data_IF_978087004039
#
_entry.id   IF_978087004039
#
_cell.length_a   1.000
_cell.length_b   1.000
_cell.length_c   1.000
_cell.angle_alpha   90.00
_cell.angle_beta   90.00
_cell.angle_gamma   90.00
#
_symmetry.space_group_name_H-M   'P 1'
#
loop_
_entity.id
_entity.type
_entity.pdbx_description
1 polymer ?
#
# COMPACT_ATOMS: atom_id res chain seq x y z
N UNK A 1 22.12 1.49 -14.73
CA UNK A 1 21.36 -0.16 -14.40
C UNK A 1 20.53 -0.06 -13.32
N UNK A 2 19.19 0.52 -13.54
CA UNK A 2 17.76 0.93 -12.35
C UNK A 2 17.76 -1.01 -12.46
N UNK A 3 18.38 -1.61 -11.13
CA UNK A 3 18.12 -2.91 -10.54
C UNK A 3 16.54 -2.79 -10.37
N UNK A 4 15.51 -3.58 -11.21
CA UNK A 4 14.30 -3.70 -10.87
C UNK A 4 14.08 -4.31 -9.17
N UNK A 5 13.73 -3.59 -8.22
CA UNK A 5 14.08 -3.59 -6.99
C UNK A 5 12.52 -4.71 -6.55
N UNK A 6 12.75 -5.74 -6.67
CA UNK A 6 11.72 -6.71 -6.48
C UNK A 6 10.78 -6.36 -4.67
N UNK A 7 11.77 -6.25 -4.04
CA UNK A 7 11.03 -5.45 -3.10
C UNK A 7 10.07 -4.24 -2.54
N UNK A 8 10.60 -3.42 -3.35
CA UNK A 8 9.98 -2.15 -3.77
C UNK A 8 9.03 -2.53 -4.95
N UNK A 9 8.70 -3.24 -5.50
CA UNK A 9 7.85 -3.62 -6.74
C UNK A 9 6.58 -3.96 -6.03
N UNK A 10 7.15 -5.00 -4.55
CA UNK A 10 6.41 -5.76 -3.89
C UNK A 10 5.43 -4.95 -2.86
N UNK A 11 6.17 -4.18 -2.84
CA UNK A 11 5.39 -3.09 -1.72
C UNK A 11 4.58 -2.01 -2.05
N UNK A 12 5.26 -1.70 -3.10
CA UNK A 12 4.11 -0.57 -3.82
C UNK A 12 3.13 -1.50 -4.80
N UNK A 13 2.85 -3.10 -5.14
CA UNK A 13 1.60 -3.64 -5.57
C UNK A 13 0.83 -4.01 -4.49
N UNK A 14 1.41 -4.34 -3.01
CA UNK A 14 0.71 -4.18 -1.69
C UNK A 14 -0.05 -3.27 -1.14
N UNK A 15 0.58 -2.04 -1.45
CA UNK A 15 -0.26 -0.22 -0.85
C UNK A 15 -1.53 -0.43 -2.11
N UNK A 16 -0.55 -0.82 -3.40
CA UNK A 16 -1.96 -0.37 -4.90
C UNK A 16 -3.45 -1.03 -4.32
N UNK A 17 -2.84 -2.54 -3.90
CA UNK A 17 -4.28 -3.34 -3.41
C UNK A 17 -4.60 -3.42 -2.22
N UNK A 18 -4.08 -2.63 -1.44
CA UNK A 18 -4.68 -2.19 -0.08
C UNK A 18 -6.04 -0.96 -0.19
N UNK A 19 -5.15 -0.13 -1.31
CA UNK A 19 -6.06 1.02 -1.47
C UNK A 19 -7.34 0.41 -2.76
N UNK A 20 -7.15 -0.26 -3.44
CA UNK A 20 -8.72 -0.41 -4.50
C UNK A 20 -9.20 -1.23 -3.28
N UNK A 21 -8.83 -2.23 -2.57
CA UNK A 21 -9.90 -2.75 -1.34
C UNK A 21 -10.53 -2.04 -0.87
N UNK A 22 -9.49 -1.27 0.22
CA UNK A 22 -10.23 0.24 0.64
C UNK A 22 -11.82 0.94 0.29
N UNK A 23 -11.27 1.38 -1.34
CA UNK A 23 -11.94 2.05 -2.27
C UNK A 23 -13.22 1.13 -2.52
N UNK A 24 -13.52 -0.11 -3.07
CA UNK A 24 -14.19 -0.99 -2.66
C UNK A 24 -15.29 -1.35 -2.08
N UNK A 25 -14.80 -1.18 -1.08
CA UNK A 25 -15.39 -1.15 0.49
C UNK A 25 -16.47 0.35 0.80
N UNK A 26 -15.86 0.84 0.03
CA UNK A 26 -16.43 2.38 0.61
C UNK A 26 -15.62 3.32 0.86
N UNK A 27 -14.70 3.06 1.65
CA UNK A 27 -13.91 3.67 2.89
C UNK A 27 -13.16 5.24 2.08
N UNK A 28 -13.30 6.85 2.71
CA UNK A 28 -12.82 7.54 2.62
C UNK A 28 -11.26 7.54 3.03
N UNK A 29 -10.31 8.84 2.10
CA UNK A 29 -8.49 8.56 2.05
C UNK A 29 -8.93 9.10 3.87
N UNK A 30 -9.79 9.85 4.66
CA UNK A 30 -9.18 10.21 5.51
C UNK A 30 -9.91 9.06 6.76
N UNK A 31 -11.20 8.47 6.80
CA UNK A 31 -11.56 7.47 7.54
C UNK A 31 -10.70 6.14 7.21
N UNK A 32 -10.46 5.80 6.27
CA UNK A 32 -9.35 4.42 6.41
C UNK A 32 -8.04 4.69 7.33
N UNK A 33 -7.72 6.28 6.91
CA UNK A 33 -6.40 6.37 7.64
C UNK A 33 -6.76 6.58 8.99
N UNK A 34 -7.92 6.95 9.89
CA UNK A 34 -8.09 7.14 11.05
C UNK A 34 -8.48 5.34 11.26
N UNK A 35 -8.79 4.29 10.81
CA UNK A 35 -8.82 3.26 11.36
C UNK A 35 -7.53 2.67 11.43
N UNK A 36 -6.40 2.81 10.59
CA UNK A 36 -5.29 2.01 10.47
C UNK A 36 -4.78 2.38 12.40
N UNK A 37 -5.09 3.41 12.09
CA UNK A 37 -4.34 4.39 13.86
C UNK A 37 -5.49 5.46 14.65
N UNK A 38 -5.63 3.99 15.31
CA UNK A 38 -6.92 4.98 15.78
C UNK A 38 -6.27 5.70 17.08
N UNK A 39 -5.34 5.70 17.97
CA UNK A 39 -4.55 6.46 18.40
C UNK A 39 -4.18 7.69 18.19
N UNK A 40 -3.95 7.94 17.14
CA UNK A 40 -3.68 8.93 16.30
C UNK A 40 -4.48 9.95 15.77
N UNK A 41 -4.07 11.61 15.99
CA UNK A 41 -4.96 12.60 15.67
C UNK A 41 -5.19 12.70 14.02
N UNK A 42 -6.60 12.68 13.96
CA UNK A 42 -7.18 12.36 12.03
C UNK A 42 -6.34 12.76 11.05
N UNK A 43 -5.55 13.96 11.36
CA UNK A 43 -4.78 15.27 10.46
C UNK A 43 -3.32 13.77 10.35
N UNK A 44 -3.44 13.28 11.10
CA UNK A 44 -1.48 12.85 11.30
C UNK A 44 -1.08 11.60 10.20
N UNK A 45 -3.07 11.02 10.89
CA UNK A 45 -3.54 9.46 10.46
C UNK A 45 -3.20 9.65 8.68
N UNK A 46 -4.11 10.93 7.82
CA UNK A 46 -4.35 10.96 7.18
C UNK A 46 -2.81 11.58 6.09
N UNK A 47 -2.26 12.22 6.87
CA UNK A 47 -0.69 12.75 6.23
C UNK A 47 -0.09 11.54 5.89
N UNK A 48 -0.15 10.50 7.09
CA UNK A 48 0.50 9.25 6.91
C UNK A 48 0.27 8.74 5.96
N UNK A 49 -1.21 8.13 5.54
CA UNK A 49 -1.36 7.48 4.63
C UNK A 49 -1.13 7.81 2.81
N UNK A 50 -1.70 8.85 3.00
CA UNK A 50 -0.97 10.15 1.94
C UNK A 50 0.42 9.70 1.50
N UNK A 51 1.36 9.51 2.36
CA UNK A 51 2.84 9.83 2.47
C UNK A 51 2.93 8.35 1.61
N UNK A 52 2.34 7.39 2.56
CA UNK A 52 2.16 5.44 1.82
C UNK A 52 2.06 5.96 0.79
N UNK A 53 0.76 6.00 0.49
CA UNK A 53 -0.07 5.85 -1.03
C UNK A 53 0.44 6.83 -2.46
N UNK A 54 0.62 7.82 -1.70
CA UNK A 54 1.13 9.39 -2.96
C UNK A 54 2.96 8.66 -3.41
N UNK A 55 2.83 8.18 -4.84
CA UNK A 55 3.63 8.72 -5.47
C UNK A 55 4.02 10.22 -5.38
N UNK A 56 4.64 10.85 -4.32
CA UNK A 56 5.14 12.15 -3.92
C UNK A 56 5.84 12.88 -5.44
N UNK A 57 5.27 13.01 -6.45
CA UNK A 57 6.17 14.14 -7.66
C UNK A 57 7.01 14.99 -7.24
N UNK A 58 6.86 15.37 -6.01
CA UNK A 58 7.86 16.58 -5.31
C UNK A 58 8.48 16.45 -3.89
N UNK A 59 7.97 14.89 -3.08
CA UNK A 59 9.43 14.77 -2.80
C UNK A 59 10.46 13.86 -1.90
N UNK A 60 10.19 13.16 -3.23
CA UNK A 60 10.69 11.72 -3.77
C UNK A 60 9.74 10.51 -2.41
N UNK A 61 10.35 9.40 -3.31
CA UNK A 61 10.13 8.18 -3.00
C UNK A 61 8.80 7.95 -2.19
N UNK A 62 7.33 7.31 -2.45
CA UNK A 62 6.65 6.80 -1.12
C UNK A 62 7.33 6.28 0.21
N UNK A 63 6.45 6.81 1.45
CA UNK A 63 7.09 6.18 2.35
C UNK A 63 6.84 4.82 2.60
N UNK A 64 7.71 4.20 2.87
CA UNK A 64 7.87 2.04 3.35
C UNK A 64 6.50 1.98 4.07
N UNK A 65 6.67 0.75 3.71
CA UNK A 65 5.39 0.14 5.20
C UNK A 65 6.09 -1.13 5.89
N UNK A 66 6.18 -0.60 6.86
CA UNK A 66 5.92 -1.41 7.94
C UNK A 66 5.36 -2.61 8.26
N UNK A 67 5.82 -3.59 8.83
CA UNK A 67 4.87 -4.85 9.05
C UNK A 67 4.04 -4.63 9.69
N UNK A 68 4.36 -4.25 10.62
CA UNK A 68 3.32 -3.76 11.44
C UNK A 68 2.00 -2.54 10.96
N UNK A 69 2.58 -1.66 10.05
CA UNK A 69 1.31 -0.53 9.27
C UNK A 69 0.47 -2.27 8.23
N UNK A 70 1.57 -3.18 7.65
CA UNK A 70 0.78 -3.79 6.93
C UNK A 70 -0.37 -4.63 7.44
N UNK A 71 0.21 -4.81 8.67
CA UNK A 71 -0.99 -5.63 9.75
C UNK A 71 -2.44 -4.95 10.16
N UNK A 72 -1.79 -3.76 10.31
CA UNK A 72 -3.33 -2.54 10.22
C UNK A 72 -4.13 -2.82 9.41
N UNK A 73 -3.15 -2.32 8.07
CA UNK A 73 -4.25 -2.52 6.63
C UNK A 73 -5.00 -3.52 6.45
N UNK A 74 -4.60 -4.81 6.82
CA UNK A 74 -4.99 -6.09 6.62
C UNK A 74 -6.30 -6.19 7.70
N UNK A 75 -6.25 -6.11 9.00
CA UNK A 75 -7.25 -5.70 10.17
C UNK A 75 -8.28 -4.78 9.86
N UNK A 76 -7.96 -3.96 9.02
CA UNK A 76 -9.00 -2.77 8.79
C UNK A 76 -9.38 -3.24 7.18
N UNK A 77 -9.07 -4.00 6.74
CA UNK A 77 -10.16 -4.86 5.75
C UNK A 77 -10.38 -6.30 6.38
N UNK A 78 -10.33 -6.70 7.68
CA UNK A 78 -11.11 -7.81 8.15
C UNK A 78 -10.50 -8.80 7.04
N UNK A 79 -9.01 -8.95 5.94
CA UNK A 79 -8.62 -9.57 5.63
C UNK A 79 -7.08 -10.69 6.48
N UNK A 80 -6.59 -11.29 5.79
CA UNK A 80 -5.44 -12.09 6.36
C UNK A 80 -4.49 -11.31 5.55
N UNK A 81 -3.40 -11.08 6.15
CA UNK A 81 -2.35 -10.22 6.03
C UNK A 81 -1.58 -11.24 4.80
N UNK A 82 -1.27 -12.53 5.06
CA UNK A 82 -0.97 -13.92 4.80
C UNK A 82 -1.25 -13.64 2.80
N UNK A 83 -2.49 -13.55 2.64
CA UNK A 83 -3.32 -13.42 1.66
C UNK A 83 -2.90 -11.90 0.56
N UNK A 84 -3.12 -11.36 1.67
CA UNK A 84 -2.96 -9.94 0.60
C UNK A 84 -1.45 -9.99 0.07
N UNK A 85 -0.51 -10.41 0.53
CA UNK A 85 0.99 -10.34 0.29
C UNK A 85 1.15 -11.43 -0.82
N UNK A 86 0.32 -12.57 -0.59
CA UNK A 86 0.43 -13.63 -1.98
C UNK A 86 -0.12 -13.04 -3.01
N UNK A 87 -1.02 -12.30 -3.24
CA UNK A 87 -2.09 -11.19 -4.12
C UNK A 87 -0.88 -10.31 -4.63
N UNK A 88 -0.36 -9.29 -3.43
CA UNK A 88 0.45 -8.80 -4.05
C UNK A 88 1.79 -8.89 -4.76
N UNK A 89 2.12 -10.26 -4.54
CA UNK A 89 3.52 -11.14 -5.12
C UNK A 89 3.06 -11.70 -6.59
N UNK A 90 1.87 -11.77 -6.41
CA UNK A 90 1.28 -12.10 -8.12
C UNK A 90 1.19 -11.06 -8.62
N UNK A 91 0.45 -9.57 -8.53
CA UNK A 91 0.77 -8.18 -9.53
C UNK A 91 1.93 -7.76 -9.46
N UNK A 92 2.97 -7.97 -8.74
CA UNK A 92 4.24 -7.66 -8.76
C UNK A 92 5.31 -8.08 -10.00
N UNK A 93 5.11 -9.69 -10.06
CA UNK A 93 5.46 -10.94 -11.34
C UNK A 93 4.53 -10.05 -12.26
N UNK A 94 3.19 -9.80 -12.23
CA UNK A 94 2.31 -9.37 -13.68
C UNK A 94 2.99 -8.15 -14.24
N UNK A 95 3.39 -6.90 -13.35
CA UNK A 95 3.82 -5.69 -13.77
C UNK A 95 5.29 -6.33 -14.39
N UNK A 96 5.72 -6.81 -13.99
CA UNK A 96 7.30 -8.02 -14.36
C UNK A 96 7.37 -7.76 -15.89
N UNK A 97 6.44 -9.21 -16.22
CA UNK A 97 6.16 -10.03 -17.30
C UNK A 97 5.43 -8.67 -18.59
N UNK A 98 4.56 -7.58 -18.58
CA UNK A 98 4.38 -6.54 -19.33
C UNK A 98 5.55 -5.16 -19.32
N UNK A 99 6.74 -5.39 -18.70
CA UNK A 99 7.70 -4.12 -19.41
C UNK A 99 8.45 -5.30 -19.73
N UNK A 100 9.08 -6.76 -20.13
CA UNK A 100 9.96 -7.63 -20.13
C UNK A 100 8.94 -7.74 -22.00
N UNK A 101 7.77 -7.33 -22.20
CA UNK A 101 7.42 -7.22 -23.13
C UNK A 101 7.21 -6.13 -24.37
N UNK A 102 8.14 -4.75 -24.18
CA UNK A 102 7.79 -3.56 -24.86
C UNK A 102 9.26 -3.40 -24.81
#
# INVERSE_FOLDING_TARGET
MERDDYPQKLERAFVTLIVSRAEQRGYGKGEFAAKLWPWMPPKIAATRWSAIRAKSAHTGKPQNVTMADAQRMADALGEELSYLLAVAKENAKGAINDTAKR
#
